data_IF_597393931163
#
_entry.id   IF_597393931163
#
_cell.length_a   1.000
_cell.length_b   1.000
_cell.length_c   1.000
_cell.angle_alpha   90.00
_cell.angle_beta   90.00
_cell.angle_gamma   90.00
#
_symmetry.space_group_name_H-M   'P 1'
#
loop_
_entity.id
_entity.type
_entity.pdbx_description
1 polymer ?
#
# COMPACT_ATOMS: atom_id res chain seq x y z
N UNK A 1 2.60 25.42 -3.45
CA UNK A 1 1.84 25.00 -3.99
C UNK A 1 2.62 23.29 -3.67
N UNK A 2 1.19 22.67 -2.62
CA UNK A 2 2.05 21.32 -2.04
C UNK A 2 1.44 20.47 -3.46
N UNK A 3 3.08 19.78 -4.27
CA UNK A 3 3.35 18.88 -5.04
C UNK A 3 2.15 17.64 -4.44
N UNK A 4 0.95 17.22 -4.90
CA UNK A 4 0.38 16.25 -4.50
C UNK A 4 1.30 15.24 -5.60
N UNK A 5 2.04 14.55 -4.55
CA UNK A 5 2.96 12.95 -5.21
C UNK A 5 1.61 11.79 -4.98
N UNK A 6 1.30 11.62 -6.10
CA UNK A 6 0.80 10.68 -6.33
C UNK A 6 1.21 9.93 -6.50
N UNK A 7 0.86 8.99 -5.22
CA UNK A 7 1.89 7.60 -5.11
C UNK A 7 1.72 6.53 -5.59
N UNK A 8 1.66 5.75 -6.63
CA UNK A 8 1.82 4.70 -7.57
C UNK A 8 2.20 3.21 -6.54
N UNK A 9 1.33 2.22 -5.89
CA UNK A 9 1.77 1.55 -5.75
C UNK A 9 1.38 -0.24 -6.17
N UNK A 10 2.19 -1.19 -6.20
CA UNK A 10 2.09 -2.72 -6.70
C UNK A 10 1.54 -3.24 -5.50
N UNK A 11 0.42 -4.07 -5.59
CA UNK A 11 0.22 -4.76 -4.54
C UNK A 11 0.52 -5.95 -5.03
N UNK A 12 1.06 -7.22 -4.37
CA UNK A 12 1.26 -8.39 -4.53
C UNK A 12 0.78 -9.37 -3.34
N UNK A 13 -0.09 -10.18 -3.40
CA UNK A 13 -0.17 -11.37 -2.85
C UNK A 13 -0.02 -12.58 -2.72
N UNK A 14 0.16 -13.53 -1.81
CA UNK A 14 1.20 -14.51 -1.88
C UNK A 14 0.86 -15.62 -0.24
N UNK A 15 0.69 -16.64 -0.97
CA UNK A 15 0.15 -17.43 0.24
C UNK A 15 1.68 -18.27 0.76
N UNK A 16 2.06 -18.35 2.12
CA UNK A 16 3.00 -18.83 2.20
C UNK A 16 2.93 -19.61 3.63
N UNK A 17 3.25 -20.83 3.59
CA UNK A 17 2.87 -21.79 4.80
C UNK A 17 1.15 -21.66 5.11
N UNK A 18 0.54 -21.39 4.10
CA UNK A 18 -0.79 -21.67 4.58
C UNK A 18 -1.73 -20.44 4.86
N UNK A 19 -0.59 -19.22 4.58
CA UNK A 19 -0.94 -17.61 5.92
C UNK A 19 -0.64 -17.05 4.45
N UNK A 20 -2.10 -16.01 4.47
CA UNK A 20 -1.78 -14.55 2.90
C UNK A 20 -1.02 -13.88 3.39
N UNK A 21 -0.28 -13.22 2.72
CA UNK A 21 0.88 -12.29 3.34
C UNK A 21 0.66 -11.27 2.27
N UNK A 22 1.49 -9.74 2.35
CA UNK A 22 0.94 -8.78 1.44
C UNK A 22 1.98 -7.62 0.87
N UNK A 23 2.73 -7.99 -0.10
CA UNK A 23 4.18 -6.72 -0.53
C UNK A 23 3.14 -5.79 -0.87
N UNK A 24 3.47 -4.62 -0.61
CA UNK A 24 2.96 -3.72 -1.23
C UNK A 24 4.79 -2.78 -1.56
N UNK A 25 4.94 -2.58 -3.07
CA UNK A 25 5.75 -1.70 -3.66
C UNK A 25 5.44 -0.54 -3.91
N UNK A 26 6.06 0.61 -3.79
CA UNK A 26 6.16 1.92 -4.27
C UNK A 26 6.82 1.90 -5.61
N UNK A 27 6.10 2.59 -6.29
CA UNK A 27 6.46 2.29 -7.94
C UNK A 27 7.73 3.31 -7.82
N UNK A 28 7.50 4.62 -7.99
CA UNK A 28 8.25 6.15 -7.34
C UNK A 28 9.61 5.78 -6.65
N UNK A 29 9.34 5.40 -5.38
CA UNK A 29 10.87 4.88 -4.79
C UNK A 29 11.43 3.71 -4.75
N UNK A 30 10.29 2.67 -5.26
CA UNK A 30 10.69 1.29 -5.52
C UNK A 30 10.97 0.69 -4.08
N UNK A 31 10.38 1.50 -3.13
CA UNK A 31 9.98 0.59 -1.42
C UNK A 31 9.39 0.06 -1.47
N UNK A 32 9.90 -1.73 -0.12
CA UNK A 32 9.14 -2.75 -0.29
C UNK A 32 8.63 -2.95 1.10
N UNK A 33 6.98 -3.45 1.62
CA UNK A 33 7.24 -3.43 2.50
C UNK A 33 5.94 -4.43 2.31
N UNK A 34 6.13 -5.08 3.74
CA UNK A 34 5.55 -6.55 4.04
C UNK A 34 4.23 -6.34 4.38
N UNK A 35 3.08 -6.63 4.60
CA UNK A 35 1.62 -6.39 5.69
C UNK A 35 1.44 -7.73 5.89
N UNK A 36 1.19 -8.52 6.98
CA UNK A 36 0.51 -9.19 7.45
C UNK A 36 -0.87 -9.71 7.72
N UNK A 37 -1.12 -8.22 7.08
CA UNK A 37 -3.03 -8.30 7.37
C UNK A 37 -3.27 -8.07 6.72
N UNK A 38 -4.54 -7.86 6.17
CA UNK A 38 -5.47 -7.01 4.87
C UNK A 38 -5.80 -5.54 6.32
N UNK A 39 -5.79 -5.46 7.64
CA UNK A 39 -6.27 -4.23 8.28
C UNK A 39 -4.65 -3.30 8.46
N UNK A 40 -3.55 -3.93 8.22
CA UNK A 40 -2.26 -3.42 8.18
C UNK A 40 -1.75 -2.43 6.82
N UNK A 41 -2.21 -3.67 5.65
CA UNK A 41 -2.33 -3.22 4.15
C UNK A 41 -3.49 -2.05 4.09
N UNK A 42 -4.29 -2.17 4.52
CA UNK A 42 -5.25 -0.64 5.28
C UNK A 42 -5.00 0.23 5.32
N UNK A 43 -4.22 0.11 6.52
CA UNK A 43 -3.36 1.15 7.26
C UNK A 43 -2.70 1.84 6.81
N UNK A 44 -1.75 1.40 6.20
CA UNK A 44 -0.51 1.56 5.29
C UNK A 44 -1.21 2.46 3.88
N UNK A 45 -2.28 2.02 3.36
CA UNK A 45 -2.50 2.47 2.33
C UNK A 45 -3.35 3.53 2.80
N UNK A 46 -4.42 3.91 3.75
CA UNK A 46 -4.90 4.95 4.15
C UNK A 46 -4.42 5.83 4.71
N UNK A 47 -2.67 5.65 5.32
CA UNK A 47 -1.62 6.95 5.45
C UNK A 47 -1.46 7.59 4.03
N UNK A 48 -1.40 6.71 2.80
CA UNK A 48 -1.21 7.17 1.00
C UNK A 48 -2.43 7.99 0.75
N UNK A 49 -3.54 7.25 1.18
CA UNK A 49 -4.87 6.99 0.97
C UNK A 49 -5.44 8.12 1.58
N UNK A 50 -5.40 9.45 2.28
CA UNK A 50 -5.89 10.34 3.03
C UNK A 50 -6.48 11.09 0.98
N UNK A 51 -7.42 9.76 0.59
CA UNK A 51 -8.30 9.59 -1.03
C UNK A 51 -8.95 11.14 -0.69
N UNK A 52 -8.40 11.90 -2.12
CA UNK A 52 -9.51 12.68 -2.42
C UNK A 52 -11.05 12.04 -1.99
N UNK A 53 -11.21 12.98 -1.07
CA UNK A 53 -12.71 13.51 -0.80
C UNK A 53 -13.77 13.83 -1.36
N UNK A 54 -14.29 13.25 -2.70
CA UNK A 54 -15.83 13.86 -3.11
C UNK A 54 -16.02 14.74 -1.97
N UNK A 55 -16.14 15.85 -2.91
CA UNK A 55 -16.75 17.06 -2.54
C UNK A 55 -16.71 17.79 -4.04
#
# INVERSE_FOLDING_TARGET
MKTQQEASYILKITHIQGEQKFLLQNIKSGERQWCQSWEELRNQLQINIRVKGLK
#
